data_IF_307775111994
#
_entry.id   IF_307775111994
#
_cell.length_a   1.000
_cell.length_b   1.000
_cell.length_c   1.000
_cell.angle_alpha   90.00
_cell.angle_beta   90.00
_cell.angle_gamma   90.00
#
_symmetry.space_group_name_H-M   'P 1'
#
loop_
_entity.id
_entity.type
_entity.pdbx_description
1 polymer ?
#
# COMPACT_ATOMS: atom_id res chain seq x y z
N UNK A 1 21.42 -69.55 12.73
CA UNK A 1 20.53 -69.27 11.61
C UNK A 1 19.35 -67.64 11.58
N UNK A 2 19.58 -67.02 11.26
CA UNK A 2 18.29 -65.65 10.66
C UNK A 2 17.52 -65.85 12.04
N UNK A 3 17.35 -64.79 12.40
CA UNK A 3 16.58 -63.01 11.99
C UNK A 3 16.69 -62.08 13.08
N UNK A 4 16.65 -61.17 12.88
CA UNK A 4 16.55 -60.19 11.69
C UNK A 4 15.02 -59.52 12.02
N UNK A 5 15.02 -58.24 12.81
CA UNK A 5 14.35 -57.11 12.58
C UNK A 5 14.65 -55.84 12.86
N UNK A 6 14.26 -55.11 11.90
CA UNK A 6 14.79 -53.33 12.41
C UNK A 6 13.84 -52.68 12.35
N UNK A 7 12.97 -52.02 13.63
CA UNK A 7 11.85 -50.71 13.33
C UNK A 7 12.69 -49.61 12.66
N UNK A 8 11.98 -49.18 11.68
CA UNK A 8 12.24 -48.03 11.18
C UNK A 8 11.68 -46.66 11.92
N UNK A 9 12.78 -45.49 12.51
CA UNK A 9 12.17 -44.28 12.59
C UNK A 9 11.55 -43.53 11.51
N UNK A 10 10.28 -43.43 11.57
CA UNK A 10 9.59 -42.54 10.50
C UNK A 10 10.39 -41.14 11.30
N UNK A 11 11.01 -40.38 10.45
CA UNK A 11 11.10 -38.99 10.87
C UNK A 11 10.44 -38.40 9.61
N UNK A 12 9.68 -38.02 10.25
CA UNK A 12 8.27 -36.68 9.86
C UNK A 12 9.46 -35.58 9.05
N UNK A 13 10.00 -35.00 7.94
CA UNK A 13 10.47 -34.08 7.24
C UNK A 13 9.53 -33.25 7.07
N UNK A 14 8.98 -32.33 7.61
CA UNK A 14 8.21 -31.39 7.77
C UNK A 14 9.45 -30.18 6.44
N UNK A 15 9.31 -30.46 5.12
CA UNK A 15 9.85 -29.53 4.35
C UNK A 15 8.09 -28.34 4.25
N UNK A 16 8.52 -27.74 4.52
CA UNK A 16 7.52 -26.37 4.07
C UNK A 16 7.72 -25.02 4.05
N UNK A 17 8.77 -25.22 2.97
CA UNK A 17 9.47 -23.55 2.80
C UNK A 17 8.22 -22.37 2.34
N UNK A 18 7.71 -21.50 3.24
CA UNK A 18 6.72 -20.56 3.02
C UNK A 18 7.71 -19.29 3.61
N UNK A 19 8.94 -18.24 3.09
CA UNK A 19 9.40 -17.07 3.58
C UNK A 19 8.13 -16.37 3.33
N UNK A 20 7.18 -16.32 4.46
CA UNK A 20 6.50 -14.51 3.84
C UNK A 20 7.27 -13.47 4.17
N UNK A 21 7.19 -12.48 3.28
CA UNK A 21 7.96 -11.59 2.80
C UNK A 21 7.01 -10.40 3.62
N UNK A 22 7.59 -10.11 4.54
CA UNK A 22 7.05 -9.08 5.67
C UNK A 22 7.93 -7.90 5.07
N UNK A 23 7.58 -7.03 4.10
CA UNK A 23 8.42 -5.65 3.99
C UNK A 23 7.69 -4.92 5.29
N UNK A 24 9.33 -3.95 5.60
CA UNK A 24 9.62 -3.75 7.06
C UNK A 24 8.04 -1.96 6.52
N UNK A 25 7.45 -1.53 7.62
CA UNK A 25 7.10 -0.06 7.16
C UNK A 25 7.52 0.58 6.74
N UNK A 26 8.94 0.82 6.78
CA UNK A 26 9.96 2.15 6.26
C UNK A 26 10.00 1.45 4.85
N UNK A 27 9.64 0.06 4.38
CA UNK A 27 10.18 0.18 2.84
C UNK A 27 8.50 0.63 2.04
N UNK A 28 7.47 0.44 3.18
CA UNK A 28 6.36 0.73 1.96
C UNK A 28 6.04 2.32 2.26
N UNK A 29 6.69 3.04 2.89
CA UNK A 29 6.94 4.68 2.96
C UNK A 29 7.38 5.01 2.04
N UNK A 30 6.35 5.93 1.32
CA UNK A 30 7.49 7.14 0.11
C UNK A 30 6.82 8.77 0.80
N UNK A 31 7.88 9.10 0.34
CA UNK A 31 8.28 10.48 1.06
C UNK A 31 8.12 11.94 0.09
N UNK A 32 7.71 12.67 -0.06
CA UNK A 32 7.51 13.95 -1.02
C UNK A 32 8.04 15.18 -0.33
N UNK A 33 8.85 15.75 0.12
CA UNK A 33 9.03 17.24 0.62
C UNK A 33 9.79 18.01 -0.54
N UNK A 34 8.37 19.13 -0.90
CA UNK A 34 8.37 19.73 -1.90
C UNK A 34 6.93 21.08 -1.28
N UNK A 35 7.50 22.06 -2.22
CA UNK A 35 6.33 23.19 -1.89
C UNK A 35 5.60 23.79 -0.88
N UNK A 36 6.53 23.52 0.57
CA UNK A 36 6.24 23.65 1.37
C UNK A 36 5.76 22.39 2.46
N UNK A 37 4.84 22.04 1.96
CA UNK A 37 4.09 20.24 2.43
C UNK A 37 4.96 19.36 2.11
N UNK A 38 5.26 18.75 3.26
CA UNK A 38 5.64 17.34 3.09
C UNK A 38 4.58 16.13 3.35
N UNK A 39 4.40 15.58 2.27
CA UNK A 39 3.37 14.60 1.92
C UNK A 39 4.44 13.00 2.21
N UNK A 40 3.77 12.30 3.14
CA UNK A 40 4.45 11.10 3.22
C UNK A 40 3.65 9.67 3.52
N UNK A 41 3.19 9.00 2.37
CA UNK A 41 2.52 7.79 2.11
C UNK A 41 3.08 6.34 2.21
N UNK A 42 2.21 5.86 3.33
CA UNK A 42 2.53 4.11 3.60
C UNK A 42 1.62 3.34 2.81
N UNK A 43 2.10 2.41 2.13
CA UNK A 43 1.23 1.42 1.36
C UNK A 43 1.01 0.34 2.99
N UNK A 44 -0.18 0.27 2.94
CA UNK A 44 -0.52 -0.70 4.11
C UNK A 44 -1.54 -1.88 3.75
N UNK A 45 -0.50 -3.12 3.80
CA UNK A 45 -0.54 -4.20 4.13
C UNK A 45 -0.70 -4.95 3.08
N UNK A 46 0.43 -4.86 1.82
CA UNK A 46 0.65 -5.58 0.90
C UNK A 46 0.53 -6.80 0.93
N UNK A 47 -0.40 -7.67 0.64
CA UNK A 47 -0.44 -8.78 1.05
C UNK A 47 0.01 -9.48 0.02
N UNK A 48 0.69 -10.69 0.43
CA UNK A 48 0.83 -11.46 -1.00
C UNK A 48 0.68 -12.10 -2.35
N UNK A 49 -1.33 -12.33 -1.48
CA UNK A 49 -2.22 -12.90 -2.13
C UNK A 49 -3.38 -11.85 -2.94
N UNK A 50 -2.57 -10.62 -3.02
CA UNK A 50 -3.05 -9.60 -3.31
C UNK A 50 -4.59 -9.34 -2.34
N UNK A 51 -4.78 -7.20 -2.16
CA UNK A 51 -6.07 -7.58 -1.13
C UNK A 51 -7.32 -8.00 -1.94
N UNK A 52 -8.47 -8.21 -1.13
CA UNK A 52 -9.22 -8.69 -1.13
C UNK A 52 -10.86 -7.67 -1.84
N UNK A 53 -10.69 -6.68 -0.95
CA UNK A 53 -11.42 -5.71 -0.98
C UNK A 53 -10.80 -4.32 -1.41
N UNK A 54 -9.99 -4.00 -0.60
CA UNK A 54 -8.97 -2.54 -0.66
C UNK A 54 -7.61 -2.49 -0.30
N UNK A 55 -6.94 -1.59 -1.27
CA UNK A 55 -5.48 -1.15 -1.17
C UNK A 55 -5.58 0.05 -0.30
N UNK A 56 -4.69 -0.03 0.73
CA UNK A 56 -5.06 1.29 2.33
C UNK A 56 -3.92 1.83 1.90
N UNK A 57 -4.25 3.18 1.72
CA UNK A 57 -2.54 3.77 1.80
C UNK A 57 -2.59 4.89 3.11
N UNK A 58 -1.95 5.17 4.41
CA UNK A 58 -2.08 5.82 5.05
C UNK A 58 -1.05 7.47 4.46
N UNK A 59 -2.16 8.44 4.62
CA UNK A 59 -1.86 9.58 4.08
C UNK A 59 -1.21 10.58 5.48
N UNK A 60 0.28 11.05 5.27
CA UNK A 60 0.34 12.37 6.24
C UNK A 60 1.00 13.53 5.72
N UNK A 61 -0.10 14.88 5.70
CA UNK A 61 0.50 15.98 5.88
C UNK A 61 1.17 17.09 6.60
N UNK A 62 2.15 17.41 6.19
CA UNK A 62 2.99 18.29 7.25
C UNK A 62 3.58 19.95 6.93
N UNK A 63 2.91 20.29 7.39
CA UNK A 63 3.63 22.10 7.12
C UNK A 63 3.94 23.00 8.07
N UNK A 64 4.40 23.79 8.05
CA UNK A 64 4.26 25.24 9.10
C UNK A 64 4.10 26.27 8.41
N UNK A 65 3.33 26.39 7.43
CA UNK A 65 3.36 27.43 6.50
C UNK A 65 1.56 27.86 5.56
N UNK A 66 1.35 26.93 5.24
CA UNK A 66 -0.28 26.78 4.88
C UNK A 66 -1.42 26.02 5.34
N UNK A 67 -2.27 26.40 5.33
CA UNK A 67 -3.39 25.83 5.72
C UNK A 67 -4.15 24.29 4.83
N UNK A 68 -4.45 23.46 5.63
CA UNK A 68 -4.28 21.95 4.86
C UNK A 68 -5.88 21.65 4.94
N UNK A 69 -6.35 22.39 5.93
CA UNK A 69 -8.07 21.99 5.55
C UNK A 69 -9.37 22.13 4.99
N UNK A 70 -8.66 22.53 3.49
CA UNK A 70 -9.51 22.80 2.48
C UNK A 70 -9.07 21.53 1.84
N UNK A 71 -8.19 20.54 1.46
CA UNK A 71 -8.02 19.44 1.11
C UNK A 71 -9.11 17.95 0.86
N UNK A 72 -9.47 17.98 0.05
CA UNK A 72 -10.13 16.98 -0.01
C UNK A 72 -9.40 15.81 -1.01
N UNK A 73 -8.55 15.12 0.34
CA UNK A 73 -7.84 13.91 -0.35
C UNK A 73 -8.36 12.70 -1.57
N UNK A 74 -9.77 12.40 -0.98
CA UNK A 74 -10.89 11.49 -1.93
C UNK A 74 -10.96 12.30 -3.58
N UNK A 75 -11.04 13.50 -3.45
CA UNK A 75 -11.35 14.06 -4.51
C UNK A 75 -10.14 13.94 -5.89
N UNK A 76 -8.66 14.51 -4.29
CA UNK A 76 -7.91 14.85 -5.30
C UNK A 76 -6.70 13.53 -5.83
N UNK A 77 -7.19 12.49 -5.36
CA UNK A 77 -6.40 11.34 -5.48
C UNK A 77 -6.91 10.35 -6.52
N UNK A 78 -5.73 9.48 -7.08
CA UNK A 78 -5.62 8.91 -7.71
C UNK A 78 -5.33 7.40 -7.81
N UNK A 79 -5.28 6.04 -7.92
CA UNK A 79 -4.57 4.71 -7.75
C UNK A 79 -4.60 4.36 -9.28
N UNK A 80 -3.51 4.19 -9.56
CA UNK A 80 -3.03 3.69 -10.99
C UNK A 80 -2.19 2.25 -10.44
N UNK A 81 -3.07 1.40 -11.58
CA UNK A 81 -2.19 -0.05 -11.36
C UNK A 81 -2.20 -0.32 -12.95
N UNK A 82 -1.28 -0.28 -13.70
CA UNK A 82 -1.15 -0.88 -14.81
C UNK A 82 -1.59 0.37 -15.62
N UNK A 83 -2.95 -0.44 -16.56
CA UNK A 83 -3.81 0.40 -17.60
C UNK A 83 -4.84 1.00 -16.94
N UNK A 84 -5.00 0.07 -15.43
CA UNK A 84 -6.37 0.58 -14.26
C UNK A 84 -6.03 1.94 -13.80
N UNK A 85 -6.80 3.20 -13.90
CA UNK A 85 -7.01 3.76 -12.65
C UNK A 85 -8.38 3.80 -11.95
N UNK A 86 -7.89 4.09 -11.04
CA UNK A 86 -9.48 3.98 -9.62
C UNK A 86 -9.36 5.82 -8.97
N UNK A 87 -10.21 5.73 -8.19
CA UNK A 87 -10.89 6.59 -7.05
C UNK A 87 -10.62 6.16 -5.48
N UNK A 88 -10.22 6.85 -5.28
CA UNK A 88 -10.66 6.32 -3.46
C UNK A 88 -12.09 6.08 -3.24
N UNK A 89 -12.39 5.11 -2.23
CA UNK A 89 -13.81 5.00 -2.00
C UNK A 89 -13.68 6.28 -0.89
N UNK A 90 -12.92 6.12 -0.52
CA UNK A 90 -12.93 7.14 0.90
C UNK A 90 -11.86 7.49 1.47
N UNK A 91 -11.54 8.93 2.48
CA UNK A 91 -10.76 8.95 3.55
C UNK A 91 -11.01 8.85 4.88
N UNK A 92 -10.89 7.68 5.48
CA UNK A 92 -11.28 6.90 6.63
C UNK A 92 -10.15 7.99 7.22
N UNK A 93 -10.69 7.87 8.32
CA UNK A 93 -9.98 8.06 9.78
C UNK A 93 -9.52 9.13 9.81
N UNK A 94 -9.80 10.66 9.03
CA UNK A 94 -9.25 11.78 9.42
C UNK A 94 -8.80 12.23 10.66
N UNK A 95 -7.62 12.74 10.95
CA UNK A 95 -6.91 13.76 12.24
C UNK A 95 -6.16 14.15 11.58
N UNK A 96 -6.01 15.65 12.71
CA UNK A 96 -5.39 16.86 12.47
C UNK A 96 -6.36 17.51 11.87
N UNK A 97 -5.68 18.74 12.01
CA UNK A 97 -6.24 20.41 11.21
C UNK A 97 -5.42 21.32 11.05
N UNK A 98 -5.40 22.23 9.92
CA UNK A 98 -4.42 23.73 10.13
C UNK A 98 -3.49 22.90 9.24
N UNK A 99 -2.12 22.76 10.06
CA UNK A 99 -0.83 22.20 9.33
C UNK A 99 -0.43 21.47 9.60
N UNK A 100 -1.08 20.01 10.27
CA UNK A 100 -0.83 18.76 10.15
C UNK A 100 -2.20 18.00 9.80
N UNK A 101 -1.98 16.84 8.81
CA UNK A 101 -3.41 16.46 8.38
C UNK A 101 -3.47 14.76 8.35
N UNK A 102 -3.35 13.95 8.63
CA UNK A 102 -3.39 12.70 8.47
C UNK A 102 -4.86 11.39 8.11
N UNK A 103 -4.70 10.26 7.70
CA UNK A 103 -5.59 9.78 7.80
C UNK A 103 -5.39 8.31 6.57
N UNK A 104 -6.49 7.59 5.99
CA UNK A 104 -6.06 6.78 5.11
C UNK A 104 -7.19 6.55 4.00
N UNK A 105 -6.17 6.95 2.40
CA UNK A 105 -6.96 6.43 1.18
C UNK A 105 -7.56 5.07 1.09
N UNK A 106 -8.42 4.49 1.22
CA UNK A 106 -9.32 3.33 0.88
C UNK A 106 -9.01 3.39 -0.54
N UNK A 107 -8.59 2.17 -1.43
CA UNK A 107 -9.28 1.91 -2.96
C UNK A 107 -9.54 0.78 -3.34
N UNK A 108 -10.86 0.32 -3.99
CA UNK A 108 -11.15 -0.75 -4.91
C UNK A 108 -9.81 -1.41 -5.05
N UNK A 109 -9.57 -2.89 -4.31
CA UNK A 109 -8.66 -3.69 -5.24
C UNK A 109 -9.00 -4.06 -6.77
N UNK A 110 -10.21 -3.67 -7.14
CA UNK A 110 -10.74 -4.15 -8.70
C UNK A 110 -10.97 -3.21 -8.97
N UNK A 111 -10.39 -3.35 -10.23
CA UNK A 111 -10.96 -2.01 -11.34
C UNK A 111 -12.49 -2.32 -11.40
N UNK A 112 -13.02 -1.37 -12.27
CA UNK A 112 -14.19 -1.22 -12.90
C UNK A 112 -15.01 -2.42 -13.74
N UNK A 113 -14.48 -2.83 -14.71
CA UNK A 113 -14.23 -4.16 -15.13
C UNK A 113 -14.66 -5.66 -13.54
N UNK A 114 -14.30 -5.42 -12.33
CA UNK A 114 -13.96 -6.20 -11.75
C UNK A 114 -12.94 -6.89 -11.99
N UNK A 115 -11.84 -6.35 -12.42
CA UNK A 115 -10.37 -7.22 -12.29
C UNK A 115 -9.31 -6.97 -11.10
N UNK A 116 -8.78 -8.20 -10.67
CA UNK A 116 -7.83 -7.24 -9.69
C UNK A 116 -7.19 -6.20 -10.06
N UNK A 117 -6.66 -5.34 -9.36
CA UNK A 117 -5.72 -4.22 -10.00
C UNK A 117 -4.22 -4.68 -9.71
N UNK A 118 -4.08 -5.86 -8.69
CA UNK A 118 -2.84 -6.87 -8.39
C UNK A 118 -3.07 -7.92 -8.57
N UNK A 119 -2.57 -8.60 -9.77
CA UNK A 119 -3.16 -9.91 -9.98
C UNK A 119 -2.04 -10.31 -9.05
N UNK A 120 -2.52 -11.58 -8.34
CA UNK A 120 -1.08 -12.51 -7.31
C UNK A 120 -0.98 -11.67 -6.46
N UNK A 121 -1.15 -10.26 -6.27
CA UNK A 121 0.01 -9.48 -5.21
C UNK A 121 1.28 -8.87 -6.00
N UNK A 122 0.97 -8.77 -6.80
CA UNK A 122 2.51 -8.59 -8.05
C UNK A 122 2.45 -7.05 -9.13
N UNK A 123 3.21 -6.64 -8.84
CA UNK A 123 3.23 -5.33 -10.09
C UNK A 123 3.16 -3.74 -9.52
N UNK A 124 3.38 -2.99 -10.49
CA UNK A 124 3.23 -1.65 -10.19
C UNK A 124 2.08 -0.60 -9.70
N UNK A 125 2.05 -0.23 -8.78
CA UNK A 125 1.17 0.79 -8.33
C UNK A 125 1.52 2.24 -8.48
N UNK A 126 1.07 3.07 -8.24
CA UNK A 126 0.98 4.16 -8.50
C UNK A 126 0.02 5.18 -7.58
N UNK A 127 -0.20 5.81 -6.52
CA UNK A 127 -0.81 6.47 -5.93
C UNK A 127 -0.53 7.84 -6.12
N UNK A 128 -1.60 9.05 -7.03
CA UNK A 128 -1.46 10.12 -7.51
C UNK A 128 -2.43 11.22 -6.49
N UNK A 129 -1.35 12.31 -6.18
CA UNK A 129 -2.12 13.47 -5.29
C UNK A 129 -2.14 14.19 -5.81
N UNK A 130 -3.11 15.56 -6.75
CA UNK A 130 -2.98 16.42 -7.03
C UNK A 130 -2.99 17.86 -6.36
N UNK A 131 -2.43 19.14 -6.45
CA UNK A 131 -2.51 20.05 -5.75
C UNK A 131 -2.21 19.82 -4.52
N UNK A 132 -1.70 19.28 -3.92
CA UNK A 132 -0.43 19.59 -2.49
C UNK A 132 0.25 20.31 -2.20
N UNK A 133 0.08 21.54 -1.72
CA UNK A 133 1.06 22.72 -1.68
C UNK A 133 1.76 23.26 -2.73
N UNK A 134 1.24 22.99 -3.93
CA UNK A 134 1.42 23.31 -5.55
C UNK A 134 0.84 22.74 -6.22
N UNK A 135 0.40 23.39 -7.67
CA UNK A 135 -0.57 22.89 -8.64
C UNK A 135 0.44 21.45 -9.12
N UNK A 136 1.23 21.36 -8.82
CA UNK A 136 1.80 19.89 -9.25
C UNK A 136 1.19 18.49 -8.88
N UNK A 137 1.46 17.78 -9.42
CA UNK A 137 0.84 16.03 -9.26
C UNK A 137 1.73 15.52 -8.49
N UNK A 138 1.59 14.99 -7.47
CA UNK A 138 2.87 14.59 -6.43
C UNK A 138 2.45 12.12 -6.80
N UNK A 139 3.45 11.75 -7.27
CA UNK A 139 3.50 10.45 -7.85
C UNK A 139 4.01 9.64 -6.90
N UNK A 140 3.33 8.85 -6.01
CA UNK A 140 4.25 7.68 -4.78
C UNK A 140 4.16 6.05 -5.60
N UNK A 141 5.26 5.77 -5.70
CA UNK A 141 5.47 4.63 -6.54
C UNK A 141 5.74 3.08 -5.81
N UNK A 142 4.92 1.83 -6.06
CA UNK A 142 5.81 0.81 -5.21
C UNK A 142 5.46 -0.17 -6.42
N UNK A 143 7.23 -1.09 -6.72
CA UNK A 143 6.88 -2.26 -7.30
C UNK A 143 6.56 -3.95 -6.25
N UNK A 144 6.02 -4.36 -6.44
CA UNK A 144 5.42 -5.93 -5.28
C UNK A 144 5.84 -6.93 -5.78
N UNK A 145 6.48 -7.66 -5.00
CA UNK A 145 6.29 -7.11 -3.70
C UNK A 145 7.72 -6.05 -3.58
N UNK A 146 7.01 -5.69 -2.69
CA UNK A 146 8.54 -5.00 -2.02
C UNK A 146 9.13 -5.60 -1.05
N UNK A 147 10.92 -5.67 -1.64
CA UNK A 147 12.01 -6.08 -1.74
C UNK A 147 12.37 -5.43 -0.38
#
# INVERSE_FOLDING_TARGET
>A
MRRGWIGIMVAVLALGAGSAWAASKKDLTRRDSGAAVTVSVTYLDPREKGAEDTLDFAVELNTHSVGLDGYKLEEMSVLRAGKAEVKPKEWANPKGSGHHREGVLRFPAKDSSGKPLLPGGKGKIELRIKGVGAPAERVFTWELPVK
#
